data_IF_222231170294
#
_entry.id   IF_222231170294
#
_cell.length_a   1.000
_cell.length_b   1.000
_cell.length_c   1.000
_cell.angle_alpha   90.00
_cell.angle_beta   90.00
_cell.angle_gamma   90.00
#
_symmetry.space_group_name_H-M   'P 1'
#
loop_
_entity.id
_entity.type
_entity.pdbx_description
1 polymer ?
#
# COMPACT_ATOMS: atom_id res chain seq x y z
N UNK A 1 -16.78 -26.79 -70.19
CA UNK A 1 -15.46 -26.97 -69.26
C UNK A 1 -15.94 -25.94 -68.60
N UNK A 2 -16.14 -26.07 -67.34
CA UNK A 2 -15.80 -25.51 -65.82
C UNK A 2 -16.79 -25.98 -65.05
N UNK A 3 -16.14 -26.43 -63.73
CA UNK A 3 -16.97 -27.05 -63.02
C UNK A 3 -17.38 -25.45 -61.49
N UNK A 4 -18.68 -25.61 -61.37
CA UNK A 4 -19.37 -25.37 -59.79
C UNK A 4 -18.78 -25.75 -58.59
N UNK A 5 -17.50 -25.32 -58.28
CA UNK A 5 -17.66 -25.81 -56.95
C UNK A 5 -18.63 -25.31 -55.38
N UNK A 6 -18.77 -26.32 -54.31
CA UNK A 6 -19.85 -26.09 -53.36
C UNK A 6 -19.52 -24.56 -52.78
N UNK A 7 -20.48 -23.77 -52.04
CA UNK A 7 -20.54 -22.60 -51.30
C UNK A 7 -21.36 -23.77 -49.76
N UNK A 8 -20.33 -23.96 -49.10
CA UNK A 8 -20.76 -24.79 -47.64
C UNK A 8 -20.44 -23.34 -46.82
N UNK A 9 -21.76 -22.93 -46.55
CA UNK A 9 -21.33 -21.74 -45.58
C UNK A 9 -20.73 -21.81 -44.08
N UNK A 10 -19.95 -21.65 -43.89
CA UNK A 10 -19.66 -21.51 -42.07
C UNK A 10 -20.83 -21.00 -41.18
N UNK A 11 -20.76 -21.77 -40.41
CA UNK A 11 -21.45 -21.24 -38.80
C UNK A 11 -20.42 -20.17 -38.54
N UNK A 12 -21.44 -19.30 -37.56
CA UNK A 12 -20.58 -18.21 -36.75
C UNK A 12 -19.94 -18.84 -35.55
N UNK A 13 -18.32 -17.89 -36.09
CA UNK A 13 -17.24 -18.82 -34.72
C UNK A 13 -17.74 -18.04 -33.20
N UNK A 14 -17.70 -18.79 -32.38
CA UNK A 14 -17.57 -18.51 -31.07
C UNK A 14 -16.96 -17.10 -30.84
N UNK A 15 -17.80 -16.36 -30.32
CA UNK A 15 -17.88 -14.86 -29.25
C UNK A 15 -16.77 -15.54 -28.08
N UNK A 16 -15.65 -15.21 -28.30
CA UNK A 16 -14.96 -15.73 -26.69
C UNK A 16 -14.80 -14.97 -25.79
N UNK A 17 -15.53 -15.86 -24.39
CA UNK A 17 -16.01 -15.93 -23.42
C UNK A 17 -14.98 -14.54 -22.40
N UNK A 18 -15.91 -14.18 -21.94
CA UNK A 18 -15.31 -12.90 -20.69
C UNK A 18 -15.73 -13.77 -19.44
N UNK A 19 -14.71 -14.34 -19.34
CA UNK A 19 -14.47 -15.23 -17.82
C UNK A 19 -14.42 -14.23 -16.98
N UNK A 20 -15.31 -15.24 -15.93
CA UNK A 20 -16.01 -15.10 -14.64
C UNK A 20 -14.78 -14.33 -13.87
N UNK A 21 -14.72 -13.22 -13.56
CA UNK A 21 -14.01 -12.86 -12.29
C UNK A 21 -14.06 -13.35 -10.87
N UNK A 22 -13.29 -13.90 -10.52
CA UNK A 22 -13.27 -14.23 -8.95
C UNK A 22 -13.99 -13.03 -7.93
N UNK A 23 -15.58 -13.82 -7.02
CA UNK A 23 -15.90 -12.77 -5.90
C UNK A 23 -14.83 -11.99 -5.03
N UNK A 24 -13.70 -12.22 -4.71
CA UNK A 24 -12.70 -11.61 -4.42
C UNK A 24 -12.07 -10.51 -5.11
N UNK A 25 -11.82 -10.67 -6.87
CA UNK A 25 -11.16 -9.70 -7.27
C UNK A 25 -12.37 -8.96 -8.02
N UNK A 26 -13.67 -9.21 -7.85
CA UNK A 26 -14.98 -8.22 -7.57
C UNK A 26 -14.44 -7.02 -7.06
N UNK A 27 -14.60 -7.79 -5.36
CA UNK A 27 -14.66 -6.99 -4.49
C UNK A 27 -13.66 -6.18 -4.47
N UNK A 28 -12.07 -6.23 -4.96
CA UNK A 28 -10.86 -5.40 -4.99
C UNK A 28 -11.20 -4.35 -5.89
N UNK A 29 -11.81 -4.73 -7.51
CA UNK A 29 -12.34 -3.77 -8.09
C UNK A 29 -13.07 -2.93 -7.53
N UNK A 30 -14.36 -3.19 -6.92
CA UNK A 30 -15.50 -2.38 -6.47
C UNK A 30 -14.80 -1.57 -5.27
N UNK A 31 -14.02 -2.08 -3.90
CA UNK A 31 -13.28 -0.98 -3.50
C UNK A 31 -12.15 0.12 -4.03
N UNK A 32 -11.60 0.06 -4.81
CA UNK A 32 -10.97 0.82 -5.85
C UNK A 32 -11.64 1.65 -6.24
N UNK A 33 -12.79 1.30 -6.80
CA UNK A 33 -13.83 2.07 -7.52
C UNK A 33 -14.62 3.05 -6.63
N UNK A 34 -14.44 2.57 -4.88
CA UNK A 34 -14.84 3.50 -4.18
C UNK A 34 -14.26 4.29 -3.28
N UNK A 35 -13.16 4.30 -3.02
CA UNK A 35 -11.32 4.52 -3.07
C UNK A 35 -11.40 5.66 -4.38
N UNK A 36 -11.11 5.68 -5.20
CA UNK A 36 -10.90 6.52 -6.17
C UNK A 36 -11.51 7.77 -6.49
N UNK A 37 -13.21 7.57 -6.11
CA UNK A 37 -14.12 8.19 -6.19
C UNK A 37 -14.70 9.44 -5.22
N UNK A 38 -14.00 9.19 -4.05
CA UNK A 38 -14.09 9.40 -2.80
C UNK A 38 -13.89 11.23 -2.49
N UNK A 39 -14.76 11.53 -2.11
CA UNK A 39 -14.41 13.59 -1.74
C UNK A 39 -14.71 13.53 -0.50
N UNK A 40 -15.15 12.97 0.28
CA UNK A 40 -15.29 12.86 1.24
C UNK A 40 -14.61 13.88 2.79
N UNK A 41 -13.74 14.43 1.95
CA UNK A 41 -12.30 15.69 2.86
C UNK A 41 -12.13 16.71 2.07
N UNK A 42 -13.26 17.91 2.11
CA UNK A 42 -12.94 18.62 0.93
C UNK A 42 -12.07 19.35 0.93
N UNK A 43 -11.03 19.53 2.09
CA UNK A 43 -9.89 20.22 2.40
C UNK A 43 -8.82 19.53 1.85
N UNK A 44 -9.23 17.95 1.63
CA UNK A 44 -7.54 17.23 0.91
C UNK A 44 -8.09 16.74 -0.99
N UNK A 45 -9.26 17.26 -0.77
CA UNK A 45 -9.82 17.07 -2.39
C UNK A 45 -9.57 18.55 -3.12
N UNK A 46 -9.64 19.55 -2.53
CA UNK A 46 -9.53 20.97 -2.78
C UNK A 46 -7.27 20.73 -3.24
N UNK A 47 -6.83 20.04 -2.46
CA UNK A 47 -5.59 20.25 -2.39
C UNK A 47 -4.79 19.17 -3.33
N UNK A 48 -5.62 18.11 -3.19
CA UNK A 48 -4.82 17.36 -4.45
C UNK A 48 -5.23 18.01 -5.32
N UNK A 49 -6.17 18.20 -5.90
CA UNK A 49 -6.64 18.59 -7.45
C UNK A 49 -5.50 19.52 -7.61
N UNK A 50 -5.31 21.05 -6.69
CA UNK A 50 -4.57 22.03 -6.79
C UNK A 50 -3.31 21.58 -7.26
N UNK A 51 -2.92 20.72 -6.51
CA UNK A 51 -1.42 19.91 -6.91
C UNK A 51 -1.41 19.24 -8.26
N UNK A 52 -2.57 18.94 -8.78
CA UNK A 52 -2.50 18.05 -9.44
C UNK A 52 -2.72 19.09 -10.83
N UNK A 53 -3.44 20.21 -10.70
CA UNK A 53 -3.30 20.91 -11.50
C UNK A 53 -2.06 22.23 -11.92
N UNK A 54 -1.25 22.53 -10.72
CA UNK A 54 -0.41 23.50 -10.43
C UNK A 54 1.08 22.66 -10.96
N UNK A 55 0.92 21.27 -10.88
CA UNK A 55 2.60 20.52 -10.91
C UNK A 55 3.57 20.69 -10.35
N UNK A 56 4.41 19.62 -10.17
CA UNK A 56 5.87 20.12 -10.34
C UNK A 56 6.65 21.03 -11.03
N UNK A 57 7.49 21.74 -11.47
CA UNK A 57 8.39 22.32 -12.54
C UNK A 57 8.64 20.97 -13.38
N UNK A 58 8.98 20.12 -12.84
CA UNK A 58 9.75 19.00 -13.17
C UNK A 58 9.01 17.89 -13.27
N UNK A 59 7.71 18.10 -13.44
CA UNK A 59 6.83 17.27 -13.93
C UNK A 59 5.30 18.03 -14.75
N UNK A 60 5.58 19.06 -15.47
CA UNK A 60 4.93 20.05 -15.59
C UNK A 60 4.13 19.56 -16.81
N UNK A 61 4.79 18.26 -17.69
CA UNK A 61 4.55 17.71 -18.61
C UNK A 61 3.48 16.33 -18.29
N UNK A 62 3.90 16.05 -17.39
CA UNK A 62 2.77 14.87 -16.75
C UNK A 62 1.68 15.18 -16.49
N UNK A 63 0.79 13.71 -17.10
CA UNK A 63 -0.95 14.12 -16.51
C UNK A 63 -0.85 13.60 -14.95
N UNK A 64 -1.23 14.34 -14.16
CA UNK A 64 -0.98 13.89 -12.40
C UNK A 64 -2.74 13.26 -11.89
N UNK A 65 -2.05 12.06 -11.27
CA UNK A 65 -3.77 11.49 -10.68
C UNK A 65 -4.56 12.42 -10.11
N UNK A 66 -4.50 12.80 -8.91
CA UNK A 66 -5.14 14.11 -8.67
C UNK A 66 -6.32 13.32 -7.73
N UNK A 67 -6.30 12.09 -7.16
CA UNK A 67 -7.36 11.27 -7.13
C UNK A 67 -6.89 10.94 -5.63
N UNK A 68 -7.80 9.68 -4.55
CA UNK A 68 -7.35 9.08 -3.78
C UNK A 68 -6.54 7.66 -4.09
N UNK A 69 -5.55 7.80 -3.55
CA UNK A 69 -4.56 6.46 -4.02
C UNK A 69 -5.32 4.99 -3.34
N UNK A 70 -5.35 4.06 -4.28
CA UNK A 70 -6.02 2.51 -3.71
C UNK A 70 -4.47 2.08 -3.28
N UNK A 71 -4.18 0.90 -2.23
CA UNK A 71 -3.50 -0.20 -2.01
C UNK A 71 -2.95 -0.43 -3.31
N UNK A 72 -1.66 -0.97 -2.91
CA UNK A 72 -0.65 -1.90 -4.02
C UNK A 72 0.06 -2.27 -3.75
N UNK A 73 -0.15 -3.78 -4.51
CA UNK A 73 0.65 -5.25 -4.05
C UNK A 73 -0.32 -6.75 -4.17
N UNK A 74 -0.07 -7.84 -3.85
CA UNK A 74 -0.33 -8.68 -3.69
C UNK A 74 -1.78 -9.27 -3.25
N UNK A 75 -2.79 -9.26 -3.64
CA UNK A 75 -3.75 -9.22 -3.50
C UNK A 75 -3.94 -10.79 -2.45
N UNK A 76 -2.90 -11.55 -2.62
CA UNK A 76 -2.69 -13.10 -1.07
C UNK A 76 -1.94 -12.42 -0.55
N UNK A 77 -1.41 -11.12 -0.33
CA UNK A 77 -0.03 -10.86 0.46
C UNK A 77 -0.17 -11.19 2.07
N UNK A 78 0.84 -11.65 2.30
CA UNK A 78 0.90 -12.46 3.90
C UNK A 78 1.46 -10.87 5.11
N UNK A 79 1.69 -10.15 4.15
CA UNK A 79 2.26 -8.76 5.17
C UNK A 79 1.57 -7.35 4.54
N UNK A 80 1.10 -6.96 5.65
CA UNK A 80 0.64 -5.08 4.91
C UNK A 80 1.67 -4.50 5.26
N UNK A 81 1.64 -3.48 4.61
CA UNK A 81 2.95 -2.27 4.65
C UNK A 81 1.38 -1.04 4.77
N UNK A 82 1.52 -0.40 6.15
CA UNK A 82 0.95 1.11 6.17
C UNK A 82 1.75 2.10 6.37
N UNK A 83 1.37 3.01 5.09
CA UNK A 83 1.69 4.20 5.82
C UNK A 83 1.01 5.57 6.12
N UNK A 84 1.65 6.70 6.01
CA UNK A 84 1.09 7.86 6.20
C UNK A 84 -0.31 8.44 5.78
N UNK A 85 -0.11 8.54 4.19
CA UNK A 85 -0.74 9.24 3.20
C UNK A 85 -0.27 10.03 1.88
N UNK A 86 -0.57 9.72 0.94
CA UNK A 86 0.23 10.18 -0.27
C UNK A 86 0.84 11.21 -0.11
N UNK A 87 2.15 11.13 -0.53
CA UNK A 87 2.75 12.49 -1.04
C UNK A 87 3.02 13.76 -2.34
N UNK A 88 2.67 14.38 -2.21
CA UNK A 88 2.20 15.59 -3.31
C UNK A 88 2.67 15.31 -4.69
N UNK A 89 3.99 15.48 -4.75
CA UNK A 89 4.32 14.78 -6.45
C UNK A 89 5.00 12.87 -6.01
N UNK A 90 4.80 12.61 -5.09
CA UNK A 90 4.84 11.42 -5.52
C UNK A 90 3.56 10.35 -5.85
N UNK A 91 2.89 9.78 -4.68
CA UNK A 91 1.60 8.92 -5.20
C UNK A 91 0.48 10.15 -5.49
N UNK A 92 0.11 10.83 -5.18
CA UNK A 92 -0.92 11.93 -5.74
C UNK A 92 -0.73 12.57 -7.24
N UNK A 93 0.49 12.24 -7.95
CA UNK A 93 1.57 12.64 -9.46
C UNK A 93 0.75 11.28 -9.97
N UNK A 94 1.29 9.83 -9.49
CA UNK A 94 1.66 8.51 -9.80
C UNK A 94 0.74 8.14 -10.35
N UNK A 95 0.01 7.59 -8.82
CA UNK A 95 -1.54 7.23 -8.51
C UNK A 95 -1.26 5.45 -8.04
N UNK A 96 0.07 5.26 -7.58
CA UNK A 96 0.66 4.34 -6.69
C UNK A 96 1.29 4.17 -5.52
N UNK A 97 0.72 3.80 -4.90
CA UNK A 97 1.26 4.01 -3.30
C UNK A 97 2.99 4.18 -3.51
N UNK A 98 3.75 5.37 -2.49
CA UNK A 98 5.25 5.59 -2.67
C UNK A 98 6.00 5.43 -3.91
N UNK A 99 4.90 5.63 -5.01
CA UNK A 99 5.81 5.58 -6.40
C UNK A 99 5.81 7.04 -6.92
N UNK A 100 7.53 7.27 -7.28
CA UNK A 100 7.21 8.44 -7.61
C UNK A 100 8.06 9.77 -6.97
N UNK A 101 8.25 9.82 -5.77
CA UNK A 101 8.97 10.16 -4.31
C UNK A 101 9.91 9.77 -3.58
N UNK A 102 10.82 10.21 -3.38
CA UNK A 102 12.27 9.99 -2.06
C UNK A 102 12.01 9.02 -1.26
N UNK A 103 10.71 9.15 -0.88
CA UNK A 103 9.81 7.74 -0.35
C UNK A 103 9.36 6.24 -0.47
N UNK A 104 9.82 6.44 -1.59
CA UNK A 104 9.13 5.18 -2.67
C UNK A 104 10.48 4.36 -2.98
N UNK A 105 11.22 5.51 -3.20
CA UNK A 105 12.83 4.99 -3.75
C UNK A 105 13.36 4.09 -2.51
N UNK A 106 12.75 4.71 -1.17
CA UNK A 106 13.91 3.98 -0.36
C UNK A 106 12.97 2.86 -0.20
N UNK A 107 11.59 2.55 0.19
CA UNK A 107 10.98 1.41 0.12
C UNK A 107 11.14 0.75 -0.95
N UNK A 108 11.03 1.11 -2.21
CA UNK A 108 11.05 -0.17 -3.25
C UNK A 108 12.39 -1.32 -3.41
N UNK A 109 13.60 -0.01 -3.23
CA UNK A 109 14.71 -0.56 -3.03
C UNK A 109 14.90 -1.50 -1.66
N UNK A 110 14.72 -1.22 -0.45
CA UNK A 110 14.48 -2.38 0.43
C UNK A 110 13.76 -3.62 0.36
N UNK A 111 12.88 -3.18 -0.44
CA UNK A 111 11.73 -4.50 -0.36
C UNK A 111 12.54 -4.89 -1.78
N UNK A 112 12.86 -4.99 -2.77
CA UNK A 112 13.29 -5.45 -4.12
C UNK A 112 15.45 -5.91 -3.48
N UNK A 113 15.94 -6.02 -2.23
CA UNK A 113 17.26 -6.35 -1.81
C UNK A 113 16.71 -7.43 -1.10
N UNK A 114 15.36 -7.74 -0.15
CA UNK A 114 14.69 -8.72 0.57
C UNK A 114 13.93 -10.02 -0.10
N UNK A 115 13.77 -9.31 -2.28
CA UNK A 115 13.41 -10.59 -3.05
C UNK A 115 11.67 -10.06 -2.79
N UNK A 116 11.46 -9.14 -1.99
CA UNK A 116 9.71 -8.94 -2.32
C UNK A 116 9.22 -7.85 -3.03
N UNK A 117 10.22 -7.31 -3.64
CA UNK A 117 9.46 -6.58 -4.88
C UNK A 117 10.85 -7.32 -6.26
N UNK A 118 10.12 -7.08 -7.90
CA UNK A 118 10.27 -7.54 -8.46
C UNK A 118 11.77 -6.47 -9.36
N UNK A 119 11.48 -5.53 -8.50
CA UNK A 119 12.63 -4.12 -9.19
C UNK A 119 12.99 -3.43 -7.82
N UNK A 120 13.65 -2.77 -7.96
CA UNK A 120 14.33 -1.39 -7.51
C UNK A 120 13.63 -0.04 -7.04
N UNK A 121 13.30 0.07 -8.37
CA UNK A 121 12.91 1.55 -9.22
C UNK A 121 11.18 1.87 -9.43
N UNK A 122 10.86 2.65 -8.83
CA UNK A 122 9.68 3.15 -8.71
C UNK A 122 8.97 4.22 -9.70
N UNK A 123 9.11 4.69 -11.06
CA UNK A 123 8.44 5.95 -11.89
C UNK A 123 7.27 6.23 -12.37
N UNK A 124 6.56 4.85 -12.22
CA UNK A 124 5.21 5.54 -13.38
C UNK A 124 4.34 4.17 -12.22
N UNK A 125 3.03 4.05 -12.15
CA UNK A 125 1.92 3.06 -12.08
C UNK A 125 1.86 1.49 -12.79
N UNK A 126 2.23 2.14 -13.93
CA UNK A 126 2.71 0.77 -15.03
C UNK A 126 3.74 0.43 -15.44
N UNK A 127 4.95 0.56 -14.76
CA UNK A 127 6.33 0.37 -14.99
C UNK A 127 6.70 -1.04 -14.78
N UNK A 128 5.72 -2.22 -14.59
CA UNK A 128 6.13 -3.16 -14.09
C UNK A 128 6.20 -3.67 -12.64
N UNK A 129 6.28 -2.79 -11.83
CA UNK A 129 6.58 -3.22 -10.83
C UNK A 129 5.33 -4.46 -10.27
N UNK A 130 5.87 -5.49 -9.38
CA UNK A 130 4.84 -6.64 -9.01
C UNK A 130 5.70 -7.32 -7.46
N UNK A 131 4.99 -6.76 -6.42
CA UNK A 131 5.45 -6.79 -4.84
C UNK A 131 5.09 -8.46 -5.18
N UNK A 132 5.80 -9.44 -3.90
CA UNK A 132 5.39 -10.74 -3.80
C UNK A 132 5.55 -10.85 -1.82
N UNK A 133 4.02 -11.06 -1.20
CA UNK A 133 3.63 -11.38 -0.31
C UNK A 133 3.41 -10.02 0.39
N UNK A 134 3.22 -8.46 -0.18
CA UNK A 134 3.30 -8.04 0.39
C UNK A 134 2.52 -7.05 -0.10
N UNK A 135 1.35 -6.33 0.60
CA UNK A 135 0.53 -5.40 0.22
C UNK A 135 0.80 -3.78 0.87
N UNK A 136 0.80 -2.90 0.00
CA UNK A 136 1.05 -1.86 0.60
C UNK A 136 0.20 -0.89 0.45
N UNK A 137 -0.85 0.11 1.38
CA UNK A 137 -1.62 1.09 1.99
C UNK A 137 -0.81 2.02 2.83
N UNK A 138 -1.93 2.87 3.12
CA UNK A 138 -1.94 4.12 4.18
C UNK A 138 -3.42 4.37 4.46
N UNK A 139 -2.65 4.82 5.82
CA UNK A 139 -4.10 5.65 6.65
C UNK A 139 -5.08 6.90 6.17
N UNK A 140 -4.26 7.22 5.06
CA UNK A 140 -5.46 8.32 4.28
C UNK A 140 -4.65 8.21 2.85
N UNK A 141 -5.49 8.03 2.13
CA UNK A 141 -5.74 7.77 0.58
C UNK A 141 -5.53 9.23 0.06
N UNK A 142 -5.74 10.57 0.51
CA UNK A 142 -5.59 11.79 -0.61
C UNK A 142 -4.20 12.52 0.08
N UNK A 143 -3.56 13.25 -0.46
CA UNK A 143 -2.47 13.74 -0.21
C UNK A 143 -3.01 15.16 0.91
N UNK A 144 -2.16 15.24 1.89
CA UNK A 144 -2.75 16.00 3.01
C UNK A 144 -1.52 17.22 2.82
N UNK A 145 -2.12 18.34 3.41
CA UNK A 145 -1.19 19.65 2.98
C UNK A 145 0.02 19.27 4.08
N UNK A 146 1.20 19.67 4.08
CA UNK A 146 2.37 19.44 4.66
C UNK A 146 2.45 18.02 4.97
N UNK A 147 1.67 17.04 4.39
CA UNK A 147 1.53 15.64 4.91
C UNK A 147 1.34 16.05 6.17
N UNK A 148 0.12 16.12 6.84
CA UNK A 148 -0.28 16.49 7.92
C UNK A 148 -1.76 16.08 8.10
N UNK A 149 -2.49 14.99 7.77
CA UNK A 149 -3.94 14.79 8.11
C UNK A 149 -4.29 15.15 9.28
N UNK A 150 -5.91 15.54 9.28
CA UNK A 150 -6.56 15.59 10.85
C UNK A 150 -7.05 14.70 10.80
N UNK A 151 -7.23 14.29 12.53
CA UNK A 151 -7.67 13.28 13.30
C UNK A 151 -9.31 12.77 11.90
N UNK A 152 -9.60 13.58 12.25
CA UNK A 152 -11.55 14.10 11.07
C UNK A 152 -11.16 12.92 9.88
N UNK A 153 -10.06 13.31 9.04
CA UNK A 153 -9.69 13.20 7.71
C UNK A 153 -9.28 11.30 7.96
N UNK A 154 -8.29 11.01 9.15
CA UNK A 154 -7.98 9.53 9.27
C UNK A 154 -9.47 8.90 9.79
N UNK A 155 -10.24 9.31 10.09
CA UNK A 155 -11.09 8.56 10.69
C UNK A 155 -12.02 8.32 9.41
N UNK A 156 -12.09 9.59 8.75
CA UNK A 156 -13.08 9.36 7.29
C UNK A 156 -12.71 8.75 6.11
N UNK A 157 -10.86 7.99 6.24
CA UNK A 157 -9.85 7.10 5.33
C UNK A 157 -9.97 5.72 6.14
N UNK A 158 -10.52 5.53 7.65
CA UNK A 158 -10.17 4.44 8.26
C UNK A 158 -11.56 2.90 7.69
N UNK A 159 -12.45 3.25 6.98
CA UNK A 159 -13.29 2.34 6.38
C UNK A 159 -12.89 1.59 5.28
N UNK A 160 -11.40 2.72 4.33
CA UNK A 160 -10.99 1.72 3.56
C UNK A 160 -10.35 0.88 4.02
N UNK A 161 -9.49 1.18 4.85
CA UNK A 161 -8.08 0.57 5.54
C UNK A 161 -9.14 -1.18 5.90
N UNK A 162 -9.91 -0.96 6.84
CA UNK A 162 -10.39 -1.84 7.45
C UNK A 162 -10.75 -3.12 5.93
N UNK A 163 -11.53 -2.59 5.18
CA UNK A 163 -12.03 -2.96 4.28
C UNK A 163 -10.91 -3.75 2.85
N UNK A 164 -9.50 -3.23 3.08
CA UNK A 164 -8.03 -3.60 2.71
C UNK A 164 -7.88 -5.06 3.40
N UNK A 165 -7.61 -4.45 4.80
CA UNK A 165 -7.09 -5.33 5.58
C UNK A 165 -8.48 -7.15 5.68
N UNK A 166 -9.84 -6.90 5.16
CA UNK A 166 -11.09 -7.87 5.00
C UNK A 166 -10.65 -8.40 4.30
N UNK A 167 -9.99 -7.96 2.81
CA UNK A 167 -9.87 -8.40 1.65
C UNK A 167 -8.57 -9.15 1.27
N UNK A 168 -7.83 -9.01 2.73
CA UNK A 168 -6.39 -9.27 2.34
C UNK A 168 -6.30 -10.54 3.57
N UNK A 169 -7.31 -11.30 3.69
CA UNK A 169 -7.69 -12.09 4.80
C UNK A 169 -6.53 -13.27 5.10
N UNK A 170 -6.24 -13.01 6.58
CA UNK A 170 -5.23 -13.95 6.62
C UNK A 170 -3.80 -14.19 6.60
N UNK A 171 -3.64 -12.24 6.42
CA UNK A 171 -2.08 -12.16 6.19
C UNK A 171 -1.65 -11.97 8.24
N UNK A 172 -0.27 -12.33 7.94
CA UNK A 172 0.12 -12.43 9.23
C UNK A 172 0.89 -11.60 10.19
N UNK A 173 0.93 -10.32 9.63
CA UNK A 173 2.24 -9.12 9.70
C UNK A 173 1.50 -8.04 9.14
N UNK A 174 2.02 -6.90 9.95
CA UNK A 174 2.07 -5.89 9.71
C UNK A 174 3.17 -4.81 10.30
N UNK A 175 3.58 -4.05 8.66
CA UNK A 175 5.09 -3.09 9.03
C UNK A 175 3.94 -1.61 9.36
N UNK A 176 4.18 -0.91 10.47
CA UNK A 176 3.76 0.18 10.13
C UNK A 176 4.83 1.52 9.76
N UNK A 177 4.66 2.36 9.30
CA UNK A 177 5.53 3.16 8.95
C UNK A 177 5.61 4.41 9.28
N UNK A 178 6.11 5.01 10.49
CA UNK A 178 5.90 5.87 11.52
C UNK A 178 4.91 5.86 12.48
N UNK A 179 4.64 6.60 13.62
CA UNK A 179 3.57 6.77 14.59
C UNK A 179 2.27 6.95 14.62
N UNK A 180 1.95 7.56 13.15
CA UNK A 180 0.56 7.73 13.08
C UNK A 180 -0.04 6.85 12.77
N UNK A 181 0.69 5.74 11.75
CA UNK A 181 0.78 4.56 10.85
C UNK A 181 -0.11 3.18 12.40
N UNK A 182 1.34 3.46 12.93
CA UNK A 182 1.43 2.46 14.29
C UNK A 182 0.13 2.74 14.98
N UNK A 183 0.05 4.16 15.37
CA UNK A 183 -1.33 3.81 16.47
C UNK A 183 -3.16 3.75 15.76
N UNK A 184 -2.55 4.02 14.83
CA UNK A 184 -4.22 3.86 13.61
C UNK A 184 -4.46 2.58 13.33
N UNK A 185 -3.34 1.45 12.87
CA UNK A 185 -3.50 0.51 13.30
C UNK A 185 -4.14 -0.17 14.36
N UNK A 186 -3.40 0.00 15.38
CA UNK A 186 -3.50 -0.30 17.09
C UNK A 186 -4.98 0.47 17.27
N UNK A 187 -5.28 1.40 16.95
CA UNK A 187 -6.63 1.62 16.99
C UNK A 187 -8.15 1.23 16.84
N UNK A 188 -7.76 0.59 15.05
CA UNK A 188 -8.78 -0.34 14.56
C UNK A 188 -8.77 -1.56 15.55
N UNK A 189 -8.12 -2.29 15.81
CA UNK A 189 -7.68 -3.55 16.70
C UNK A 189 -9.10 -3.29 17.46
N UNK A 190 -8.96 -2.33 18.49
CA UNK A 190 -9.58 -1.63 19.81
C UNK A 190 -11.02 -1.28 19.66
N UNK A 191 -11.07 -0.88 18.28
CA UNK A 191 -12.58 -0.35 17.74
C UNK A 191 -13.20 -1.63 17.81
N UNK A 192 -12.98 -2.64 16.98
CA UNK A 192 -12.92 -4.40 16.89
C UNK A 192 -12.69 -4.82 17.87
N UNK A 193 -12.65 -4.12 18.99
CA UNK A 193 -13.24 -5.41 20.71
C UNK A 193 -11.97 -5.64 21.07
N UNK A 194 -10.58 -5.72 20.63
CA UNK A 194 -9.27 -6.59 20.64
C UNK A 194 -8.78 -5.99 22.18
N UNK A 195 -8.32 -6.77 22.45
CA UNK A 195 -7.82 -6.61 23.97
C UNK A 195 -6.42 -6.07 23.67
N UNK A 196 -5.98 -5.53 22.91
CA UNK A 196 -4.58 -4.61 22.27
C UNK A 196 -4.44 -3.55 23.50
N UNK A 197 -3.76 -3.64 24.34
CA UNK A 197 -2.62 -2.86 25.13
C UNK A 197 -2.26 -1.01 24.87
N UNK A 198 -2.03 -0.57 25.75
CA UNK A 198 -1.07 0.47 25.03
C UNK A 198 0.16 -0.12 24.88
N UNK A 199 0.49 0.22 23.12
CA UNK A 199 1.79 -0.16 23.04
C UNK A 199 2.94 1.20 22.38
N UNK A 200 4.42 1.52 22.82
CA UNK A 200 4.67 2.68 22.67
C UNK A 200 5.38 2.20 21.47
N UNK A 201 5.42 3.45 20.60
CA UNK A 201 5.96 3.22 19.12
C UNK A 201 7.63 3.69 19.56
N UNK A 202 8.34 2.55 18.26
CA UNK A 202 9.76 2.33 18.46
C UNK A 202 10.42 1.66 17.32
N UNK A 203 11.46 2.45 16.83
CA UNK A 203 11.85 1.61 15.16
C UNK A 203 12.34 0.27 15.52
N UNK A 204 11.68 -0.47 14.56
CA UNK A 204 12.33 -1.80 14.75
C UNK A 204 11.80 -2.57 16.41
N UNK A 205 10.54 -2.09 16.74
CA UNK A 205 9.59 -2.97 18.08
C UNK A 205 8.68 -3.64 17.32
N UNK A 206 8.99 -5.17 17.87
CA UNK A 206 8.16 -6.42 17.49
C UNK A 206 6.67 -6.06 18.49
N UNK A 207 6.05 -6.51 18.73
CA UNK A 207 4.50 -7.35 19.00
C UNK A 207 3.39 -8.45 18.42
N UNK A 208 3.61 -9.04 19.68
CA UNK A 208 2.76 -9.56 19.82
C UNK A 208 1.53 -9.92 19.67
N UNK A 209 0.27 -9.35 19.12
CA UNK A 209 -0.65 -9.15 19.26
C UNK A 209 -2.06 -10.12 20.09
N UNK A 210 -1.06 -11.36 19.92
CA UNK A 210 -2.21 -12.19 20.47
C UNK A 210 -3.59 -12.54 19.87
N UNK A 211 -4.58 -13.43 20.37
CA UNK A 211 -5.32 -13.66 20.13
C UNK A 211 -5.96 -14.33 17.99
N UNK A 212 -5.09 -14.71 17.64
CA UNK A 212 -4.42 -14.79 16.22
C UNK A 212 -4.63 -13.41 15.29
N UNK A 213 -4.29 -12.33 16.32
CA UNK A 213 -4.32 -11.33 14.84
C UNK A 213 -2.53 -11.03 14.66
N UNK A 214 -2.33 -10.84 13.30
CA UNK A 214 -1.28 -10.69 12.58
C UNK A 214 -0.41 -9.95 13.80
N UNK A 215 0.73 -10.20 14.10
CA UNK A 215 2.11 -9.65 14.54
C UNK A 215 2.02 -8.09 13.78
N UNK A 216 2.84 -7.25 14.79
CA UNK A 216 3.05 -5.26 14.59
C UNK A 216 4.47 -5.35 14.42
N UNK A 217 5.11 -5.01 13.15
CA UNK A 217 6.59 -4.78 13.48
C UNK A 217 6.41 -2.48 12.98
N UNK A 218 6.88 -2.32 14.23
CA UNK A 218 7.26 -0.14 14.29
C UNK A 218 8.33 -0.35 13.82
N UNK A 219 8.05 0.75 12.18
CA UNK A 219 9.78 1.74 11.69
C UNK A 219 9.31 3.24 11.27
N UNK A 220 10.13 3.32 11.62
CA UNK A 220 10.38 4.79 11.29
C UNK A 220 10.03 5.14 9.95
N UNK A 221 9.22 6.21 9.67
CA UNK A 221 8.65 6.49 7.58
C UNK A 221 9.96 6.53 7.06
N UNK A 222 9.71 6.07 5.89
CA UNK A 222 11.59 6.43 5.07
C UNK A 222 11.10 7.97 4.20
N UNK A 223 10.41 8.70 4.85
CA UNK A 223 10.19 10.13 4.66
C UNK A 223 11.32 10.64 4.36
N UNK A 224 11.99 11.81 3.43
CA UNK A 224 13.34 12.48 2.90
C UNK A 224 13.64 12.91 4.57
N UNK A 225 13.11 13.76 4.95
CA UNK A 225 13.71 13.89 6.62
C UNK A 225 14.47 13.13 7.32
N UNK A 226 13.46 11.98 7.55
CA UNK A 226 14.63 10.42 8.14
C UNK A 226 15.51 10.57 7.89
N UNK A 227 15.28 10.25 6.53
CA UNK A 227 16.52 9.34 5.42
C UNK A 227 17.46 10.30 5.20
N UNK A 228 17.44 11.79 4.79
CA UNK A 228 18.60 13.13 4.92
C UNK A 228 19.36 13.23 6.07
N UNK A 229 18.76 13.08 7.54
CA UNK A 229 19.24 13.18 8.85
C UNK A 229 19.99 11.98 9.38
N UNK A 230 19.82 10.97 8.84
CA UNK A 230 20.69 9.52 9.43
C UNK A 230 19.45 8.94 10.38
N UNK A 231 18.15 9.53 10.89
CA UNK A 231 17.42 8.48 11.83
C UNK A 231 16.98 7.86 11.12
N UNK A 232 16.88 7.76 9.91
CA UNK A 232 16.65 6.32 9.24
C UNK A 232 17.72 6.13 7.91
N UNK A 233 18.51 4.47 8.55
CA UNK A 233 19.81 4.62 7.47
C UNK A 233 19.21 3.36 6.61
N UNK A 234 19.69 3.29 5.34
CA UNK A 234 19.13 2.02 4.42
C UNK A 234 19.55 0.58 5.89
N UNK A 235 20.50 0.28 6.16
CA UNK A 235 20.71 -0.56 7.06
C UNK A 235 19.90 -1.09 7.90
N UNK A 236 19.41 -0.29 8.96
CA UNK A 236 18.18 -0.17 9.83
C UNK A 236 16.48 -0.32 8.67
N UNK A 237 16.69 0.69 7.81
CA UNK A 237 15.06 -0.29 7.00
C UNK A 237 15.23 -1.15 6.59
N UNK A 238 16.44 -2.16 6.00
CA UNK A 238 16.65 -3.51 5.57
C UNK A 238 16.32 -4.63 6.79
N UNK A 239 17.11 -4.27 7.84
CA UNK A 239 16.83 -5.04 8.65
C UNK A 239 14.90 -5.24 9.26
N UNK A 240 14.28 -4.25 8.77
CA UNK A 240 12.90 -4.30 9.32
C UNK A 240 12.37 -5.23 8.17
N UNK A 241 12.83 -5.33 7.17
CA UNK A 241 12.14 -6.45 5.83
C UNK A 241 13.06 -7.52 5.89
N UNK A 242 14.34 -7.49 6.91
CA UNK A 242 14.63 -9.35 6.90
C UNK A 242 14.02 -10.05 7.51
N UNK A 243 13.32 -9.09 9.28
CA UNK A 243 12.86 -9.06 10.29
C UNK A 243 11.57 -9.88 10.09
N UNK A 244 10.46 -9.07 9.16
CA UNK A 244 9.60 -9.56 9.01
C UNK A 244 9.61 -10.44 7.77
N UNK A 245 10.41 -10.83 6.74
CA UNK A 245 10.53 -12.25 6.20
C UNK A 245 10.69 -13.55 7.23
N UNK A 246 11.37 -13.46 7.96
CA UNK A 246 11.79 -14.24 9.21
C UNK A 246 10.72 -14.76 9.63
N UNK A 247 9.74 -13.63 9.85
CA UNK A 247 8.51 -13.34 11.03
C UNK A 247 7.16 -14.51 10.14
N UNK A 248 7.46 -13.94 8.81
CA UNK A 248 6.45 -15.17 8.06
C UNK A 248 6.71 -16.63 7.31
N UNK A 249 7.83 -16.46 7.42
CA UNK A 249 8.50 -18.14 7.28
C UNK A 249 8.50 -18.92 8.66
N UNK A 250 7.93 -18.02 9.63
CA UNK A 250 7.48 -19.09 11.06
C UNK A 250 9.40 -19.35 11.87
N UNK A 251 9.97 -18.32 11.55
CA UNK A 251 11.30 -18.62 12.05
C UNK A 251 11.95 -18.00 13.20
N UNK A 252 11.12 -17.19 14.00
CA UNK A 252 11.64 -16.32 14.51
C UNK A 252 11.20 -16.55 16.07
N UNK A 253 12.41 -16.73 16.76
CA UNK A 253 12.40 -17.07 17.81
C UNK A 253 12.47 -15.62 18.89
N UNK A 254 11.17 -15.32 19.76
CA UNK A 254 10.90 -13.72 20.87
C UNK A 254 12.30 -14.13 21.95
N UNK A 255 12.82 -14.67 22.09
CA UNK A 255 13.64 -15.63 23.65
C UNK A 255 14.78 -14.56 23.18
N UNK A 256 15.55 -14.19 21.58
CA UNK A 256 16.45 -13.41 21.71
C UNK A 256 16.89 -12.13 21.78
N UNK A 257 15.59 -11.08 21.40
CA UNK A 257 15.83 -9.70 21.17
C UNK A 257 14.96 -8.69 22.00
N UNK A 258 14.78 -8.94 23.45
CA UNK A 258 14.60 -7.91 24.58
C UNK A 258 15.98 -7.96 25.10
N UNK A 259 16.84 -8.46 25.19
CA UNK A 259 18.28 -8.06 26.36
C UNK A 259 18.97 -7.18 25.83
N UNK A 260 17.96 -5.70 25.96
CA UNK A 260 18.35 -4.30 25.75
C UNK A 260 17.74 -3.24 26.07
#
# INVERSE_FOLDING_TARGET
MTPAENVKSLQPSDAGGVGDISDNQQKWVELNANITTCRLCPRLVAYREEIARVKKRAFRDWEYWGKPVPGFGDPHARLLVVGLAPGAHGSNRTGRMFTGDSSGDFLYAALHRVGMANQPTTVHRDDGLRLRDVFITAICRCVPPDNKPTPEEIRACQPFLEAEMDLLSGFKGIVALGSLAFQQVLAIYRNHGRPVGRLDFAHNAYYDLGDGLPWLLASYHPSRQNTQTGRLTPTMFDAIWQRAKILLDGQWDPGTSNRG
#
